data_IF_618932751723
#
_entry.id   IF_618932751723
#
_cell.length_a   1.000
_cell.length_b   1.000
_cell.length_c   1.000
_cell.angle_alpha   90.00
_cell.angle_beta   90.00
_cell.angle_gamma   90.00
#
_symmetry.space_group_name_H-M   'P 1'
#
loop_
_entity.id
_entity.type
_entity.pdbx_description
1 polymer ?
#
# COMPACT_ATOMS: atom_id res chain seq x y z
N UNK A 1 -0.77 16.34 -5.48
CA UNK A 1 -0.14 15.23 -4.70
C UNK A 1 0.32 15.96 -3.40
N UNK A 2 1.17 16.67 -3.27
CA UNK A 2 2.02 17.04 -1.97
C UNK A 2 1.16 17.23 -1.06
N UNK A 3 -0.28 17.63 -1.33
CA UNK A 3 -1.05 18.62 -0.20
C UNK A 3 -2.03 17.27 0.48
N UNK A 4 -2.46 16.17 -0.37
CA UNK A 4 -2.86 15.09 0.41
C UNK A 4 -1.51 14.20 1.41
N UNK A 5 -0.82 14.05 0.58
CA UNK A 5 0.44 13.09 1.67
C UNK A 5 0.80 13.88 3.02
N UNK A 6 0.49 15.59 2.63
CA UNK A 6 1.08 16.28 3.83
C UNK A 6 -0.19 16.26 4.38
N UNK A 7 -1.51 16.53 4.57
CA UNK A 7 -2.62 16.36 5.23
C UNK A 7 -2.46 15.32 5.82
N UNK A 8 -2.30 13.57 5.60
CA UNK A 8 -2.50 12.79 6.07
C UNK A 8 -1.21 12.60 6.89
N UNK A 9 0.01 12.73 6.39
CA UNK A 9 1.05 13.17 7.26
C UNK A 9 1.28 14.05 8.52
N UNK A 10 0.42 15.14 8.12
CA UNK A 10 -0.01 16.26 9.55
C UNK A 10 -0.43 15.29 10.60
N UNK A 11 -1.25 14.29 10.60
CA UNK A 11 -2.25 13.65 11.47
C UNK A 11 -0.74 12.82 12.56
N UNK A 12 0.15 12.13 11.75
CA UNK A 12 1.28 11.54 13.08
C UNK A 12 1.58 12.08 13.92
N UNK A 13 1.39 13.51 13.76
CA UNK A 13 2.06 14.53 14.93
C UNK A 13 1.34 14.16 16.23
N UNK A 14 -0.08 14.59 15.48
CA UNK A 14 -1.16 14.04 16.67
C UNK A 14 -1.48 12.44 17.59
N UNK A 15 -1.23 11.96 16.41
CA UNK A 15 -0.85 10.22 16.92
C UNK A 15 -0.09 10.07 18.00
N UNK A 16 1.40 10.53 17.38
CA UNK A 16 2.59 10.08 18.26
C UNK A 16 2.23 10.73 19.63
N UNK A 17 1.41 11.80 20.11
CA UNK A 17 1.00 12.01 21.76
C UNK A 17 0.22 10.85 22.24
N UNK A 18 -0.34 9.83 21.22
CA UNK A 18 -0.73 8.65 21.90
C UNK A 18 -0.15 7.55 21.85
N UNK A 19 1.04 7.79 21.60
CA UNK A 19 2.09 6.75 22.03
C UNK A 19 1.84 5.55 20.69
N UNK A 20 1.64 6.76 19.28
CA UNK A 20 1.56 5.79 18.39
C UNK A 20 2.89 5.88 17.53
N UNK A 21 3.61 5.08 17.34
CA UNK A 21 5.28 5.50 16.48
C UNK A 21 4.87 5.62 15.06
N UNK A 22 5.83 6.13 14.60
CA UNK A 22 5.88 6.39 13.09
C UNK A 22 5.39 5.28 12.02
N UNK A 23 6.11 4.18 12.79
CA UNK A 23 5.77 2.97 12.04
C UNK A 23 4.30 2.58 11.81
N UNK A 24 4.26 1.96 13.12
CA UNK A 24 2.96 1.72 13.70
C UNK A 24 1.58 3.03 12.56
N UNK A 25 1.77 3.92 12.97
CA UNK A 25 0.72 5.02 12.51
C UNK A 25 0.82 5.04 10.99
N UNK A 26 1.90 4.88 10.06
CA UNK A 26 1.98 4.12 8.61
C UNK A 26 1.88 2.78 8.29
N UNK A 27 1.53 1.72 9.06
CA UNK A 27 1.06 0.58 8.72
C UNK A 27 -0.80 0.90 9.13
N UNK A 28 -0.81 1.55 10.19
CA UNK A 28 -2.78 1.56 10.32
C UNK A 28 -3.35 2.64 8.95
N UNK A 29 -2.07 3.54 8.31
CA UNK A 29 -2.72 4.15 7.35
C UNK A 29 -2.88 3.39 6.61
N UNK A 30 -1.87 2.71 6.19
CA UNK A 30 -1.73 2.01 5.01
C UNK A 30 -3.16 0.93 5.10
N UNK A 31 -3.48 0.11 6.25
CA UNK A 31 -4.53 -0.67 5.90
C UNK A 31 -5.90 0.10 5.57
N UNK A 32 -6.07 1.51 6.52
CA UNK A 32 -7.46 2.12 6.07
C UNK A 32 -7.79 2.98 4.50
N UNK A 33 -5.98 3.11 3.96
CA UNK A 33 -6.31 3.40 2.46
C UNK A 33 -6.24 2.18 1.56
N UNK A 34 -5.94 1.08 2.28
CA UNK A 34 -6.29 0.06 0.99
C UNK A 34 -7.74 -0.69 1.46
N UNK A 35 -8.06 -0.20 2.70
CA UNK A 35 -9.88 -0.49 2.65
C UNK A 35 -10.64 0.37 1.94
N UNK A 36 -10.55 1.59 1.45
CA UNK A 36 -10.91 2.38 1.20
C UNK A 36 -10.73 2.54 -0.53
N UNK A 37 -9.76 1.99 -1.00
CA UNK A 37 -9.23 1.47 -2.29
C UNK A 37 -9.69 0.16 -2.78
N UNK A 38 -9.69 -0.86 -1.75
CA UNK A 38 -10.51 -1.91 -2.20
C UNK A 38 -11.54 -2.11 -2.45
N UNK A 39 -12.26 -1.19 -1.85
CA UNK A 39 -14.20 -0.82 -2.02
C UNK A 39 -14.24 -0.41 -3.78
N UNK A 40 -13.37 0.63 -4.31
CA UNK A 40 -13.36 1.15 -5.38
C UNK A 40 -13.01 0.05 -6.37
N UNK A 41 -11.96 -0.66 -6.14
CA UNK A 41 -11.45 -1.89 -7.01
C UNK A 41 -12.42 -3.02 -6.97
N UNK A 42 -13.45 -3.29 -6.19
CA UNK A 42 -14.74 -4.37 -5.94
C UNK A 42 -13.28 -5.98 -5.78
N UNK A 43 -12.54 -5.12 -5.39
CA UNK A 43 -11.90 -6.34 -4.52
C UNK A 43 -13.30 -7.29 -3.50
N UNK A 44 -12.42 -8.72 -3.19
CA UNK A 44 -13.20 -9.48 -2.13
C UNK A 44 -13.31 -9.05 -1.00
N UNK A 45 -13.81 -7.38 -0.20
CA UNK A 45 -13.41 -7.18 0.79
C UNK A 45 -14.98 -7.94 1.39
N UNK A 46 -14.86 -8.93 2.33
CA UNK A 46 -15.86 -9.53 3.25
C UNK A 46 -17.27 -8.18 3.46
N UNK A 47 -18.46 -8.52 3.04
CA UNK A 47 -19.74 -7.67 3.26
C UNK A 47 -19.62 -7.86 4.59
N UNK A 48 -19.77 -6.23 5.19
CA UNK A 48 -20.19 -5.75 6.58
C UNK A 48 -18.47 -5.44 6.90
N UNK A 49 -17.59 -5.87 6.11
CA UNK A 49 -16.01 -5.34 6.64
C UNK A 49 -15.24 -4.49 6.01
N UNK A 50 -16.07 -3.49 5.05
CA UNK A 50 -15.79 -2.71 4.03
C UNK A 50 -15.86 -1.60 4.63
N UNK A 51 -15.06 -0.50 3.81
CA UNK A 51 -14.91 1.16 4.21
C UNK A 51 -16.35 1.53 4.11
N UNK A 52 -17.44 1.52 3.97
CA UNK A 52 -18.76 1.96 4.29
C UNK A 52 -19.10 1.37 5.62
N UNK A 53 -18.85 0.23 6.06
CA UNK A 53 -19.38 -0.09 7.38
C UNK A 53 -18.64 0.57 8.62
N UNK A 54 -17.41 1.14 8.30
CA UNK A 54 -16.31 1.84 9.40
C UNK A 54 -17.02 3.01 9.29
N UNK A 55 -17.03 3.71 8.54
CA UNK A 55 -17.21 5.29 8.43
C UNK A 55 -18.35 5.64 9.43
N UNK A 56 -19.35 5.13 8.89
CA UNK A 56 -20.72 5.21 10.06
C UNK A 56 -20.49 4.96 11.48
N UNK A 57 -19.45 4.55 11.99
CA UNK A 57 -19.18 3.99 13.72
C UNK A 57 -18.51 5.06 14.50
N UNK A 58 -18.65 5.08 15.20
CA UNK A 58 -17.52 6.04 16.57
C UNK A 58 -17.73 5.41 17.94
N UNK A 59 -16.59 6.08 18.75
CA UNK A 59 -16.88 5.58 19.99
C UNK A 59 -15.97 4.13 19.77
N UNK A 60 -16.47 3.45 20.92
CA UNK A 60 -16.03 1.81 21.05
C UNK A 60 -15.80 1.06 20.15
N UNK A 61 -17.20 1.24 19.47
CA UNK A 61 -18.09 0.40 18.58
C UNK A 61 -17.09 0.89 17.26
N UNK A 62 -16.16 1.98 16.91
CA UNK A 62 -15.69 1.46 16.04
C UNK A 62 -14.21 1.46 16.00
N UNK A 63 -13.46 1.39 17.01
CA UNK A 63 -12.11 0.15 17.47
C UNK A 63 -12.71 -1.00 17.50
N UNK A 64 -13.35 -1.72 17.96
CA UNK A 64 -13.67 -2.71 18.23
C UNK A 64 -14.14 -3.56 16.47
N UNK A 65 -14.85 -2.54 16.09
CA UNK A 65 -15.09 -2.95 14.66
C UNK A 65 -13.98 -2.83 13.68
N UNK A 66 -12.96 -1.77 14.24
CA UNK A 66 -11.58 -2.04 13.20
C UNK A 66 -11.16 -3.64 13.40
N UNK A 67 -10.87 -3.28 14.54
CA UNK A 67 -9.97 -4.95 14.89
C UNK A 67 -10.29 -6.04 14.64
N UNK A 68 -11.97 -5.95 14.38
CA UNK A 68 -12.61 -7.09 13.80
C UNK A 68 -12.68 -7.10 12.30
N UNK A 69 -12.39 -5.94 11.22
CA UNK A 69 -12.14 -5.80 10.35
C UNK A 69 -10.68 -6.65 9.65
N UNK A 70 -9.95 -6.02 10.56
CA UNK A 70 -8.61 -6.83 10.46
C UNK A 70 -8.05 -8.10 10.63
N UNK A 71 -9.21 -8.24 11.23
CA UNK A 71 -8.54 -10.09 12.03
C UNK A 71 -9.84 -10.56 10.73
N UNK A 72 -11.02 -10.17 10.32
CA UNK A 72 -11.76 -10.98 8.65
C UNK A 72 -10.99 -10.52 7.81
N UNK A 73 -10.31 -9.66 7.43
CA UNK A 73 -9.67 -9.82 6.25
C UNK A 73 -8.24 -10.74 6.42
N UNK A 74 -7.78 -10.91 7.21
CA UNK A 74 -6.43 -12.28 7.49
C UNK A 74 -6.88 -13.33 7.44
N UNK A 75 -8.10 -13.89 7.54
CA UNK A 75 -9.21 -15.09 7.33
C UNK A 75 -9.84 -15.31 5.63
N UNK A 76 -9.74 -14.35 5.04
CA UNK A 76 -10.37 -14.02 3.47
C UNK A 76 -9.33 -14.65 2.56
N UNK A 77 -8.19 -15.01 3.01
CA UNK A 77 -7.26 -16.10 1.60
C UNK A 77 -6.61 -15.01 1.10
N UNK A 78 -5.74 -15.74 -0.16
CA UNK A 78 -5.08 -14.72 -1.02
C UNK A 78 -4.31 -13.71 -0.22
N UNK A 79 -4.28 -12.84 -1.71
CA UNK A 79 -3.94 -11.26 -1.39
C UNK A 79 -4.10 -10.94 0.03
N UNK A 80 -5.13 -10.78 0.72
CA UNK A 80 -5.53 -10.02 1.68
C UNK A 80 -5.42 -10.83 2.73
N UNK A 81 -4.94 -12.40 3.03
CA UNK A 81 -4.74 -12.31 4.09
C UNK A 81 -3.03 -12.44 4.72
N UNK A 82 -2.58 -11.83 3.01
CA UNK A 82 -1.30 -12.17 3.41
C UNK A 82 -0.57 -10.50 3.72
N UNK A 83 -1.40 -9.42 3.16
CA UNK A 83 -1.37 -8.40 3.64
C UNK A 83 -1.77 -8.34 4.86
N UNK A 84 -2.78 -8.92 5.60
CA UNK A 84 -3.06 -8.91 6.97
C UNK A 84 -3.08 -9.74 7.98
N UNK A 85 -2.14 -10.54 7.89
CA UNK A 85 -1.35 -11.65 8.07
C UNK A 85 -1.23 -11.37 9.73
N UNK A 86 -0.70 -10.16 10.11
CA UNK A 86 -0.12 -9.77 11.51
C UNK A 86 -0.97 -8.54 11.81
N UNK A 87 -2.14 -8.31 10.92
CA UNK A 87 -2.50 -7.01 11.73
C UNK A 87 -2.95 -6.75 12.94
N UNK A 88 -2.58 -5.94 13.64
CA UNK A 88 -3.00 -5.60 15.02
C UNK A 88 -3.67 -4.18 15.17
N UNK A 89 -4.78 -3.84 15.35
CA UNK A 89 -5.23 -2.40 15.83
C UNK A 89 -4.38 -1.68 16.53
N UNK A 90 -3.95 -0.50 16.40
CA UNK A 90 -2.73 0.47 17.11
C UNK A 90 -3.26 1.69 17.94
N UNK A 91 -4.45 1.71 17.36
CA UNK A 91 -5.48 3.08 17.47
C UNK A 91 -6.45 2.90 19.09
N UNK A 92 -5.70 3.25 19.92
CA UNK A 92 -6.56 3.41 21.73
C UNK A 92 -7.44 4.34 21.59
N UNK A 93 -7.38 5.88 21.00
CA UNK A 93 -8.66 6.59 21.01
C UNK A 93 -9.38 6.71 19.72
N UNK A 94 -10.44 5.97 19.89
CA UNK A 94 -11.66 6.25 18.76
C UNK A 94 -11.62 7.64 18.10
N UNK A 95 -11.23 8.71 19.22
CA UNK A 95 -11.50 9.84 17.98
C UNK A 95 -10.54 10.11 17.29
N UNK A 96 -9.21 9.82 17.58
CA UNK A 96 -8.20 9.65 16.34
C UNK A 96 -8.27 9.21 15.06
N UNK A 97 -8.79 7.70 15.74
CA UNK A 97 -9.29 6.77 14.21
C UNK A 97 -10.15 7.24 13.39
N UNK A 98 -11.35 7.96 14.16
CA UNK A 98 -12.27 8.37 13.25
C UNK A 98 -11.49 9.86 12.46
N UNK A 99 -10.81 10.64 12.89
CA UNK A 99 -10.52 11.68 12.72
C UNK A 99 -9.52 11.35 11.17
N UNK A 100 -8.83 10.34 11.41
CA UNK A 100 -7.98 9.60 10.30
C UNK A 100 -8.84 8.98 9.02
N UNK A 101 -9.80 8.24 9.44
CA UNK A 101 -11.24 7.93 8.47
C UNK A 101 -11.68 9.13 7.85
N UNK A 102 -11.77 10.56 8.46
CA UNK A 102 -12.71 11.44 7.93
C UNK A 102 -11.75 12.09 6.84
N UNK A 103 -10.55 12.28 7.39
CA UNK A 103 -9.45 13.06 6.29
C UNK A 103 -9.45 11.80 5.19
N UNK A 104 -9.09 10.33 5.22
CA UNK A 104 -9.42 10.01 3.98
C UNK A 104 -10.61 9.83 2.94
N UNK A 105 -12.08 9.98 4.07
CA UNK A 105 -12.97 10.27 2.97
C UNK A 105 -13.21 11.36 2.65
N UNK A 106 -12.43 12.53 2.72
CA UNK A 106 -12.80 13.72 2.35
C UNK A 106 -11.67 14.05 0.95
N UNK A 107 -11.08 12.67 0.76
CA UNK A 107 -10.27 12.81 -0.54
C UNK A 107 -11.31 12.11 -1.67
N UNK A 108 -11.73 12.60 -2.84
CA UNK A 108 -11.92 12.03 -3.73
C UNK A 108 -11.33 10.98 -4.57
N UNK A 109 -10.47 9.85 -3.84
CA UNK A 109 -9.84 8.41 -4.64
C UNK A 109 -10.11 8.01 -5.47
N UNK A 110 -11.51 7.72 -6.02
CA UNK A 110 -11.90 7.84 -6.86
C UNK A 110 -11.73 8.26 -8.73
N UNK A 111 -11.87 9.51 -8.60
CA UNK A 111 -11.44 10.20 -9.78
C UNK A 111 -10.09 10.19 -9.76
N UNK A 112 -9.17 9.86 -8.33
CA UNK A 112 -7.79 9.59 -9.17
C UNK A 112 -7.27 9.00 -9.89
N UNK A 113 -6.51 9.00 -10.83
CA UNK A 113 -5.58 7.49 -11.33
C UNK A 113 -4.96 7.03 -10.26
N UNK A 114 -4.41 5.63 -11.02
CA UNK A 114 -3.71 4.40 -10.31
C UNK A 114 -2.50 5.00 -9.79
N UNK A 115 -1.79 5.56 -10.91
CA UNK A 115 -0.53 6.05 -10.77
C UNK A 115 -0.78 7.48 -9.47
N UNK A 116 -1.54 8.26 -9.59
CA UNK A 116 -1.84 9.27 -8.52
C UNK A 116 -2.03 8.53 -7.34
N UNK A 117 -2.38 7.84 -7.25
CA UNK A 117 -2.99 6.51 -5.56
C UNK A 117 -1.56 6.19 -5.09
N UNK A 118 -0.75 5.83 -6.14
CA UNK A 118 0.51 5.17 -5.95
C UNK A 118 1.43 5.77 -5.11
N UNK A 119 1.69 6.87 -5.78
CA UNK A 119 2.48 7.86 -5.56
C UNK A 119 2.26 8.65 -4.16
N UNK A 120 0.85 8.97 -3.88
CA UNK A 120 0.78 9.14 -2.92
C UNK A 120 1.22 8.27 -1.47
N UNK A 121 0.90 7.25 -1.77
CA UNK A 121 1.36 6.06 -0.97
C UNK A 121 2.86 5.93 -0.64
N UNK A 122 3.31 6.07 -1.66
CA UNK A 122 4.90 6.15 -1.63
C UNK A 122 5.35 7.75 -1.11
N UNK A 123 4.69 8.51 -1.58
CA UNK A 123 5.11 9.93 -0.95
C UNK A 123 5.08 9.35 1.07
N UNK A 124 4.24 9.05 1.46
CA UNK A 124 3.69 8.60 2.94
C UNK A 124 5.31 7.65 3.62
N UNK A 125 5.41 6.44 2.48
CA UNK A 125 6.53 5.63 2.94
C UNK A 125 7.90 6.40 2.88
N UNK A 126 8.04 7.36 2.15
CA UNK A 126 8.88 8.40 1.98
C UNK A 126 9.64 9.14 2.96
N UNK A 127 8.25 9.92 3.45
CA UNK A 127 8.15 10.87 4.24
C UNK A 127 8.82 10.00 5.95
N UNK A 128 8.15 8.42 5.86
CA UNK A 128 8.30 7.81 7.42
C UNK A 128 9.87 7.35 7.47
N UNK A 129 10.04 6.97 6.30
CA UNK A 129 11.42 6.47 6.40
C UNK A 129 12.44 8.03 6.64
N UNK A 130 12.43 8.94 6.19
CA UNK A 130 13.55 10.17 6.39
C UNK A 130 12.94 11.05 7.75
N UNK A 131 11.59 10.73 8.27
CA UNK A 131 11.55 11.30 9.82
C UNK A 131 11.77 9.88 10.87
N UNK A 132 11.51 8.59 10.48
CA UNK A 132 11.76 7.78 11.45
C UNK A 132 13.02 7.37 12.08
N UNK A 133 13.50 7.76 12.76
CA UNK A 133 14.91 7.54 13.70
C UNK A 133 14.74 6.12 13.55
N UNK A 134 16.30 5.90 12.60
CA UNK A 134 16.67 4.92 12.38
C UNK A 134 16.67 3.16 13.52
N UNK A 135 15.28 2.94 12.64
CA UNK A 135 14.69 1.45 13.64
C UNK A 135 16.20 0.19 12.28
N UNK A 136 16.46 -0.51 13.29
CA UNK A 136 17.05 -1.44 12.52
C UNK A 136 17.78 -1.82 11.15
N UNK A 137 18.47 -0.80 10.44
CA UNK A 137 18.98 -1.19 9.15
C UNK A 137 18.20 -1.11 7.81
N UNK A 138 16.94 -0.64 8.08
CA UNK A 138 15.95 -0.68 6.56
C UNK A 138 16.39 1.01 6.09
N UNK A 139 17.34 1.01 5.22
CA UNK A 139 17.08 2.08 4.24
C UNK A 139 16.42 1.98 2.81
N UNK A 140 15.93 3.19 3.15
CA UNK A 140 14.81 3.45 1.69
C UNK A 140 15.80 4.10 0.41
N UNK A 141 15.87 3.34 -0.54
CA UNK A 141 16.31 3.65 -1.56
C UNK A 141 15.68 4.61 -2.26
N UNK A 142 15.99 5.87 -2.41
CA UNK A 142 16.01 6.97 -3.20
C UNK A 142 15.33 6.30 -4.80
N UNK A 143 13.74 6.91 -4.71
CA UNK A 143 13.35 6.61 -6.01
C UNK A 143 14.04 7.13 -7.22
N UNK A 144 14.54 8.21 -7.28
CA UNK A 144 15.73 8.85 -7.86
C UNK A 144 16.73 7.60 -9.02
N UNK A 145 17.18 7.17 -8.12
CA UNK A 145 18.01 6.23 -8.26
C UNK A 145 17.62 4.92 -8.31
N UNK A 146 16.54 4.48 -8.24
CA UNK A 146 15.67 3.45 -8.41
C UNK A 146 15.20 3.49 -10.30
N UNK A 147 14.88 4.43 -10.33
CA UNK A 147 14.15 5.10 -11.96
C UNK A 147 15.11 5.25 -12.71
N UNK A 148 16.29 5.71 -12.24
CA UNK A 148 17.54 5.41 -12.87
C UNK A 148 18.26 3.78 -13.35
N UNK A 149 18.37 3.10 -12.58
CA UNK A 149 18.56 1.66 -12.70
C UNK A 149 17.64 0.71 -13.11
N UNK A 150 16.38 1.28 -12.95
CA UNK A 150 15.43 0.73 -13.97
C UNK A 150 15.43 1.14 -15.38
N UNK A 151 15.66 2.85 -15.89
CA UNK A 151 15.78 2.89 -17.48
C UNK A 151 17.00 2.37 -17.99
N UNK A 152 17.78 1.75 -17.36
CA UNK A 152 19.28 1.26 -17.81
C UNK A 152 19.19 -0.06 -17.99
N UNK A 153 18.44 -0.86 -17.26
CA UNK A 153 17.55 -2.28 -17.21
C UNK A 153 17.14 -2.50 -18.06
N UNK A 154 15.83 -1.80 -18.59
CA UNK A 154 14.84 -1.88 -19.04
C UNK A 154 14.19 -3.20 -19.64
N UNK A 155 13.65 -3.86 -17.80
CA UNK A 155 13.08 -4.83 -17.48
C UNK A 155 11.72 -4.95 -18.86
N UNK A 156 11.65 -4.96 -19.99
CA UNK A 156 10.44 -5.61 -20.20
C UNK A 156 10.20 -7.49 -20.41
N UNK A 157 9.26 -7.73 -20.28
CA UNK A 157 8.34 -8.77 -20.20
C UNK A 157 7.50 -9.19 -21.09
N UNK A 158 7.18 -8.43 -22.27
CA UNK A 158 6.36 -8.41 -23.36
C UNK A 158 6.69 -8.97 -24.51
N UNK A 159 5.81 -10.40 -25.05
CA UNK A 159 6.18 -11.21 -25.30
C UNK A 159 6.87 -12.17 -24.89
N UNK A 160 7.72 -12.34 -23.59
CA UNK A 160 8.79 -13.33 -22.84
C UNK A 160 7.81 -14.45 -22.03
N UNK A 161 7.24 -15.25 -22.12
CA UNK A 161 6.29 -15.35 -21.04
C UNK A 161 6.99 -15.82 -19.73
N UNK A 162 8.36 -16.21 -20.00
CA UNK A 162 9.61 -16.99 -18.81
C UNK A 162 9.98 -16.06 -17.76
N UNK A 163 9.73 -14.67 -18.58
CA UNK A 163 10.30 -13.19 -17.77
C UNK A 163 9.83 -12.63 -16.67
N UNK A 164 10.87 -12.86 -15.71
CA UNK A 164 10.41 -12.73 -14.17
C UNK A 164 11.29 -11.97 -13.70
N UNK A 165 10.39 -10.56 -12.77
CA UNK A 165 11.42 -9.50 -12.23
C UNK A 165 11.28 -10.00 -10.50
N UNK A 166 12.11 -10.00 -10.43
CA UNK A 166 12.75 -10.33 -8.58
C UNK A 166 13.37 -9.60 -7.92
N UNK A 167 13.02 -9.26 -6.50
CA UNK A 167 13.60 -8.18 -5.85
C UNK A 167 13.98 -8.94 -4.36
N UNK A 168 15.01 -9.70 -4.34
CA UNK A 168 15.53 -10.55 -3.22
C UNK A 168 15.36 -9.64 -1.64
N UNK A 169 15.11 -8.83 -1.47
CA UNK A 169 15.58 -7.35 -0.65
C UNK A 169 14.12 -6.54 -0.88
N UNK A 170 12.89 -6.97 -0.72
CA UNK A 170 12.22 -5.97 -1.65
C UNK A 170 11.67 -4.52 -1.17
N UNK A 171 11.60 -4.89 0.72
CA UNK A 171 11.79 -3.54 1.22
C UNK A 171 10.53 -3.32 1.30
N UNK A 172 9.86 -1.96 0.66
CA UNK A 172 8.59 -1.59 0.47
C UNK A 172 8.05 -1.85 -0.99
N UNK A 173 8.81 -2.38 -2.19
CA UNK A 173 8.38 -2.91 -3.30
C UNK A 173 9.27 -1.91 -4.18
N UNK A 174 9.78 -1.25 -4.34
CA UNK A 174 10.34 -0.30 -5.07
C UNK A 174 10.74 -0.33 -6.00
N UNK A 175 12.02 -0.86 -6.31
CA UNK A 175 12.11 -1.72 -7.47
C UNK A 175 11.53 -2.53 -8.38
N UNK A 176 10.04 -3.53 -7.86
CA UNK A 176 9.24 -3.66 -8.48
C UNK A 176 7.98 -2.91 -8.98
N UNK A 177 7.96 -1.46 -8.26
CA UNK A 177 6.78 -1.04 -8.47
C UNK A 177 7.28 0.31 -9.85
N UNK A 178 8.62 0.92 -9.66
CA UNK A 178 9.16 1.59 -10.57
C UNK A 178 9.53 0.98 -12.03
N UNK A 179 9.72 -0.84 -12.03
CA UNK A 179 9.82 -1.67 -13.34
C UNK A 179 8.17 -1.47 -13.52
N UNK A 180 7.35 -1.73 -12.62
CA UNK A 180 5.96 -1.51 -13.58
C UNK A 180 5.71 -0.04 -14.28
N UNK A 181 5.87 1.19 -13.74
CA UNK A 181 5.61 2.55 -13.95
C UNK A 181 6.55 2.19 -15.55
N UNK A 182 7.59 2.23 -15.23
CA UNK A 182 8.61 2.06 -16.92
C UNK A 182 7.77 1.41 -17.96
N UNK A 183 7.39 -0.13 -17.41
CA UNK A 183 6.62 -0.74 -18.43
C UNK A 183 5.37 -0.03 -18.87
N UNK A 184 4.52 0.30 -18.28
CA UNK A 184 3.16 0.52 -18.34
C UNK A 184 3.64 2.14 -19.42
N UNK A 185 4.78 3.17 -18.78
CA UNK A 185 5.35 4.39 -19.82
C UNK A 185 5.28 4.19 -20.95
N UNK A 186 6.18 2.63 -21.29
CA UNK A 186 6.80 2.52 -22.67
C UNK A 186 5.49 1.59 -23.26
N UNK A 187 4.82 0.94 -22.69
CA UNK A 187 3.52 0.48 -23.50
C UNK A 187 2.56 1.38 -23.67
N UNK A 188 2.74 2.71 -23.40
CA UNK A 188 1.77 3.40 -23.22
C UNK A 188 0.36 3.61 -22.74
N UNK A 189 0.67 2.64 -22.05
CA UNK A 189 -1.05 2.01 -21.39
C UNK A 189 -1.25 0.74 -21.70
N UNK A 190 -0.90 0.32 -22.89
CA UNK A 190 -1.62 -0.60 -24.03
C UNK A 190 -0.80 -2.01 -23.89
N UNK A 191 -1.46 -2.94 -23.33
CA UNK A 191 -0.96 -4.61 -23.13
C UNK A 191 -2.11 -5.33 -24.59
N UNK A 192 -1.37 -6.30 -24.60
CA UNK A 192 -2.28 -7.48 -25.51
C UNK A 192 -2.91 -8.03 -24.00
N UNK A 193 -3.85 -8.57 -24.40
CA UNK A 193 -4.83 -9.17 -22.73
C UNK A 193 -4.37 -10.02 -22.54
N UNK A 194 -3.78 -11.33 -22.91
CA UNK A 194 -2.26 -12.36 -22.53
C UNK A 194 -1.35 -11.90 -21.50
N UNK A 195 -0.95 -11.21 -22.15
CA UNK A 195 0.53 -10.03 -21.51
C UNK A 195 0.08 -9.34 -20.35
N UNK A 196 -0.89 -8.41 -20.32
CA UNK A 196 -1.96 -7.50 -19.25
C UNK A 196 -2.30 -8.77 -18.06
N UNK A 197 -2.91 -9.67 -18.38
CA UNK A 197 -3.06 -10.80 -16.90
C UNK A 197 -1.80 -11.56 -16.53
N UNK A 198 -0.52 -11.92 -17.33
CA UNK A 198 0.43 -12.23 -16.84
C UNK A 198 1.19 -11.33 -16.31
N UNK A 199 1.61 -10.11 -16.82
CA UNK A 199 2.22 -9.20 -15.94
C UNK A 199 2.10 -8.67 -14.83
N UNK A 200 0.47 -8.76 -14.59
CA UNK A 200 0.06 -8.21 -13.27
C UNK A 200 -0.02 -9.39 -11.97
N UNK A 201 -0.18 -10.58 -12.52
CA UNK A 201 0.09 -11.47 -11.75
C UNK A 201 0.63 -12.36 -11.86
N UNK A 202 2.07 -12.96 -12.69
CA UNK A 202 2.89 -13.69 -12.51
C UNK A 202 4.29 -13.04 -13.11
N UNK A 203 4.68 -11.85 -13.06
CA UNK A 203 5.95 -11.46 -13.60
C UNK A 203 6.35 -10.91 -12.53
N UNK A 204 5.77 -10.60 -11.06
CA UNK A 204 6.94 -9.46 -10.13
C UNK A 204 7.08 -10.75 -8.35
N UNK A 205 8.17 -10.66 -8.68
CA UNK A 205 8.47 -11.84 -7.58
C UNK A 205 9.25 -10.64 -6.24
N UNK A 206 9.18 -10.64 -4.71
CA UNK A 206 9.64 -10.26 -3.85
C UNK A 206 9.36 -11.15 -2.66
N UNK A 207 11.16 -10.91 -2.23
CA UNK A 207 11.29 -11.20 -0.63
C UNK A 207 12.07 -10.20 0.16
N UNK A 208 11.50 -10.49 1.72
CA UNK A 208 12.31 -9.87 2.99
C UNK A 208 11.70 -10.77 3.93
N UNK A 209 12.56 -10.69 4.71
CA UNK A 209 13.08 -11.08 6.09
C UNK A 209 12.15 -10.37 6.52
N UNK A 210 11.18 -9.62 6.92
CA UNK A 210 10.49 -8.44 7.54
C UNK A 210 9.68 -8.35 7.36
N UNK A 211 8.51 -8.98 8.28
CA UNK A 211 7.21 -8.86 7.64
C UNK A 211 6.19 -7.52 7.17
N UNK A 212 6.96 -6.62 7.77
CA UNK A 212 5.92 -5.11 7.87
C UNK A 212 6.10 -4.25 6.53
N UNK A 213 7.89 -4.55 6.42
CA UNK A 213 8.02 -4.12 4.86
C UNK A 213 7.06 -4.56 3.03
N UNK A 214 7.19 -6.31 3.77
CA UNK A 214 6.70 -7.21 2.75
C UNK A 214 5.35 -6.99 2.60
N UNK A 215 4.57 -6.48 3.36
CA UNK A 215 3.15 -6.07 3.67
C UNK A 215 2.96 -4.90 3.04
N UNK A 216 3.61 -3.94 3.22
CA UNK A 216 4.17 -2.68 2.40
C UNK A 216 4.22 -2.76 1.11
N UNK A 217 5.12 -3.45 0.57
CA UNK A 217 5.43 -4.10 -0.46
C UNK A 217 4.16 -4.72 -1.53
N UNK A 218 3.48 -5.46 -1.05
CA UNK A 218 1.95 -5.80 -1.00
C UNK A 218 1.12 -4.77 -1.63
N UNK A 219 0.99 -4.27 -0.57
CA UNK A 219 0.17 -2.75 -0.72
C UNK A 219 0.48 -1.92 -1.59
N UNK A 220 1.32 -1.47 -2.01
CA UNK A 220 1.84 -0.51 -2.75
C UNK A 220 2.28 -1.25 -3.99
N UNK A 221 2.67 -2.38 -4.67
CA UNK A 221 2.33 -2.90 -5.60
C UNK A 221 0.99 -3.08 -6.16
N UNK A 222 0.12 -3.41 -5.12
CA UNK A 222 -1.77 -3.46 -5.53
C UNK A 222 -1.98 -2.49 -5.93
N UNK A 223 -1.61 -0.88 -5.26
CA UNK A 223 -2.44 0.48 -5.63
C UNK A 223 -1.74 0.50 -6.83
N UNK A 224 -0.46 0.39 -7.28
CA UNK A 224 -0.38 0.82 -8.54
C UNK A 224 -0.63 -0.46 -9.58
N UNK A 225 -1.67 -1.64 -9.69
CA UNK A 225 -2.04 -2.48 -10.02
C UNK A 225 -1.50 -3.78 -10.53
N UNK A 226 -0.55 -3.85 -9.54
CA UNK A 226 -0.05 -4.87 -9.60
C UNK A 226 -1.33 -6.30 -9.02
N UNK A 227 -1.24 -7.43 -9.42
CA UNK A 227 -2.49 -7.81 -8.33
C UNK A 227 -2.21 -9.43 -8.02
N UNK A 228 -0.74 -9.66 -7.88
CA UNK A 228 -0.35 -10.84 -7.47
C UNK A 228 1.40 -10.46 -7.38
N UNK A 229 1.99 -10.24 -6.40
CA UNK A 229 3.58 -10.59 -6.31
C UNK A 229 3.79 -11.88 -5.54
N UNK A 230 4.60 -12.44 -6.04
CA UNK A 230 5.45 -13.96 -5.33
C UNK A 230 6.26 -13.85 -4.62
#
# INVERSE_FOLDING_TARGET
>A
MSDVVNKLWGSCHTLRHDGIDYGDYIEQLTYLLFLKMAEERAAAVPKGFDWASLKNLSGTALTDHYADILRKLREAGGLLADIFAQATPRFNNPVNLKRVIAMIDEEDWSAMDVDVKGAAFEGLLEKAASEGKKGAGQYFTPRVLIKSIVRVMKPDPRGKPDFTIADPAVGTGGFLVCSYEWLIDQAKGVFDRADAKRIKTQTYYGQDLVPRPRRLALMNLFLHGVERCR
#
